data_IF_961273644781
#
_entry.id   IF_961273644781
#
_cell.length_a   1.000
_cell.length_b   1.000
_cell.length_c   1.000
_cell.angle_alpha   90.00
_cell.angle_beta   90.00
_cell.angle_gamma   90.00
#
_symmetry.space_group_name_H-M   'P 1'
#
loop_
_entity.id
_entity.type
_entity.pdbx_description
1 polymer ?
#
# COMPACT_ATOMS: atom_id res chain seq x y z
N UNK A 1 3.56 20.91 -23.82
CA UNK A 1 4.68 21.91 -24.15
C UNK A 1 5.35 22.55 -22.66
N UNK A 2 4.62 22.81 -21.54
CA UNK A 2 5.08 23.28 -20.31
C UNK A 2 6.29 21.82 -19.29
N UNK A 3 6.02 20.91 -19.90
CA UNK A 3 7.37 19.87 -19.51
C UNK A 3 8.40 19.85 -19.93
N UNK A 4 8.36 19.74 -21.34
CA UNK A 4 9.28 19.82 -22.36
C UNK A 4 10.23 21.05 -21.79
N UNK A 5 9.64 22.63 -21.93
CA UNK A 5 10.53 23.57 -21.58
C UNK A 5 10.75 23.76 -20.32
N UNK A 6 10.37 22.87 -19.20
CA UNK A 6 11.31 22.67 -17.70
C UNK A 6 12.01 21.87 -18.18
N UNK A 7 12.55 20.47 -18.68
CA UNK A 7 13.21 19.48 -19.35
C UNK A 7 14.94 20.28 -19.80
N UNK A 8 14.35 21.24 -20.68
CA UNK A 8 15.38 22.13 -21.38
C UNK A 8 16.03 22.92 -20.10
N UNK A 9 15.19 23.81 -19.64
CA UNK A 9 15.56 24.53 -18.68
C UNK A 9 16.71 23.68 -17.75
N UNK A 10 16.20 22.73 -17.27
CA UNK A 10 17.15 22.04 -16.20
C UNK A 10 18.32 21.13 -16.83
N UNK A 11 18.29 20.64 -18.75
CA UNK A 11 19.60 20.61 -19.03
C UNK A 11 20.78 21.65 -18.83
N UNK A 12 19.66 22.52 -19.69
CA UNK A 12 20.70 23.92 -19.58
C UNK A 12 21.34 24.74 -18.48
N UNK A 13 20.59 24.09 -17.00
CA UNK A 13 20.90 24.83 -15.85
C UNK A 13 20.14 25.96 -15.18
N UNK A 14 19.30 26.57 -16.30
CA UNK A 14 18.47 27.73 -15.69
C UNK A 14 17.47 27.72 -14.77
N UNK A 15 18.05 27.80 -13.46
CA UNK A 15 17.34 27.81 -12.20
C UNK A 15 15.81 28.45 -12.19
N UNK A 16 15.97 30.39 -12.97
CA UNK A 16 14.94 30.53 -13.06
C UNK A 16 14.23 31.23 -13.75
N UNK A 17 14.15 30.11 -15.17
CA UNK A 17 13.47 29.81 -15.70
C UNK A 17 12.35 28.00 -15.48
N UNK A 18 13.34 27.16 -14.56
CA UNK A 18 12.91 26.13 -13.97
C UNK A 18 11.85 26.53 -12.79
N UNK A 19 12.07 27.50 -11.96
CA UNK A 19 11.16 27.86 -10.69
C UNK A 19 9.82 28.67 -11.16
N UNK A 20 10.20 29.61 -12.50
CA UNK A 20 8.94 30.06 -13.00
C UNK A 20 8.00 28.80 -13.60
N UNK A 21 8.68 28.06 -13.99
CA UNK A 21 7.60 27.06 -14.49
C UNK A 21 6.90 26.09 -13.92
N UNK A 22 7.70 25.71 -12.39
CA UNK A 22 7.18 24.97 -11.41
C UNK A 22 5.96 25.84 -10.89
N UNK A 23 6.33 27.40 -10.56
CA UNK A 23 5.25 28.07 -10.19
C UNK A 23 4.00 28.13 -11.29
N UNK A 24 4.28 28.05 -12.05
CA UNK A 24 3.22 27.94 -13.49
C UNK A 24 2.33 26.52 -13.36
N UNK A 25 2.75 25.70 -12.58
CA UNK A 25 2.26 24.39 -12.46
C UNK A 25 2.92 22.70 -13.31
N UNK A 26 3.89 23.81 -14.02
CA UNK A 26 4.55 22.62 -14.98
C UNK A 26 5.11 20.64 -13.67
N UNK A 27 4.27 20.05 -14.34
CA UNK A 27 4.90 18.35 -13.68
C UNK A 27 4.74 17.78 -14.28
N UNK A 28 6.29 16.83 -14.36
CA UNK A 28 6.41 16.04 -15.13
C UNK A 28 5.10 14.85 -14.88
N UNK A 29 4.80 14.35 -16.18
CA UNK A 29 3.77 13.53 -16.18
C UNK A 29 3.75 12.48 -17.27
N UNK A 30 3.73 11.46 -16.69
CA UNK A 30 4.00 10.22 -17.88
C UNK A 30 3.41 9.53 -18.59
N UNK A 31 1.67 10.41 -18.83
CA UNK A 31 0.97 9.82 -19.75
C UNK A 31 1.76 10.40 -21.25
N UNK A 32 2.61 11.48 -21.51
CA UNK A 32 3.52 11.85 -22.66
C UNK A 32 4.97 11.01 -22.82
N UNK A 33 5.22 10.21 -21.60
CA UNK A 33 6.32 9.48 -22.23
C UNK A 33 6.95 8.73 -23.74
N UNK A 34 5.84 7.90 -24.56
CA UNK A 34 5.71 7.61 -25.58
C UNK A 34 6.44 8.82 -26.74
N UNK A 35 5.38 9.36 -26.24
CA UNK A 35 5.73 11.25 -27.51
C UNK A 35 6.89 12.18 -27.24
N UNK A 36 7.04 11.76 -25.99
CA UNK A 36 8.37 12.33 -25.36
C UNK A 36 10.08 11.73 -25.47
N UNK A 37 9.88 10.19 -25.11
CA UNK A 37 10.59 9.24 -25.84
C UNK A 37 10.68 9.81 -27.49
N UNK A 38 9.95 9.68 -27.82
CA UNK A 38 9.93 9.63 -29.46
C UNK A 38 10.63 11.13 -29.87
N UNK A 39 10.31 11.65 -29.21
CA UNK A 39 10.73 13.48 -30.12
C UNK A 39 12.14 13.37 -29.25
N UNK A 40 12.75 12.92 -27.95
CA UNK A 40 14.38 12.83 -27.33
C UNK A 40 14.48 11.89 -28.67
N UNK A 41 14.50 10.60 -28.41
CA UNK A 41 15.22 9.66 -29.45
C UNK A 41 15.02 9.84 -30.95
N UNK A 42 14.24 10.89 -31.69
CA UNK A 42 14.68 11.80 -32.47
C UNK A 42 15.70 12.49 -32.84
N UNK A 43 16.43 12.91 -31.53
CA UNK A 43 17.34 14.10 -31.53
C UNK A 43 18.73 13.37 -31.02
N UNK A 44 18.82 12.28 -30.24
CA UNK A 44 19.69 11.27 -29.76
C UNK A 44 19.29 9.76 -29.85
N UNK A 45 21.21 9.20 -30.28
CA UNK A 45 20.70 7.85 -30.25
C UNK A 45 20.89 6.77 -29.14
N UNK A 46 20.29 7.18 -28.33
CA UNK A 46 20.88 6.89 -26.67
C UNK A 46 19.36 6.85 -25.82
N UNK A 47 18.76 6.82 -25.31
CA UNK A 47 17.53 6.38 -24.30
C UNK A 47 17.77 6.94 -23.05
N UNK A 48 18.00 8.23 -22.99
CA UNK A 48 18.72 8.92 -22.33
C UNK A 48 17.59 9.82 -21.23
N UNK A 49 17.02 9.64 -20.46
CA UNK A 49 15.97 10.52 -19.26
C UNK A 49 16.50 11.69 -19.35
N UNK A 50 15.81 12.92 -19.00
CA UNK A 50 16.28 14.28 -17.91
C UNK A 50 16.89 13.92 -16.79
N UNK A 51 17.00 13.13 -16.19
CA UNK A 51 17.58 12.85 -14.84
C UNK A 51 19.35 12.29 -15.46
N UNK A 52 19.34 11.53 -16.28
CA UNK A 52 20.24 10.96 -16.83
C UNK A 52 21.26 12.30 -17.53
N UNK A 53 20.80 13.06 -18.24
CA UNK A 53 21.72 14.29 -18.72
C UNK A 53 22.53 14.93 -17.67
N UNK A 54 21.46 15.30 -16.59
CA UNK A 54 21.73 16.16 -15.53
C UNK A 54 22.80 15.32 -14.53
N UNK A 55 23.17 13.96 -14.38
CA UNK A 55 23.89 13.30 -14.30
C UNK A 55 25.14 13.45 -15.08
N UNK A 56 25.18 13.40 -16.23
CA UNK A 56 26.09 13.64 -17.20
C UNK A 56 26.42 15.44 -16.94
N UNK A 57 25.62 15.94 -16.63
CA UNK A 57 26.14 17.55 -16.28
C UNK A 57 26.53 17.93 -15.10
N UNK A 58 26.84 16.69 -13.91
CA UNK A 58 26.95 16.98 -12.41
C UNK A 58 26.29 18.58 -12.01
N UNK A 59 24.82 18.88 -12.67
CA UNK A 59 24.06 19.95 -11.90
C UNK A 59 23.28 19.40 -10.62
N UNK A 60 23.92 19.70 -9.83
CA UNK A 60 23.48 19.60 -8.32
C UNK A 60 22.31 20.15 -8.52
N UNK A 61 21.41 21.53 -8.82
CA UNK A 61 20.77 22.34 -8.62
C UNK A 61 19.49 21.94 -9.12
N UNK A 62 19.59 21.72 -10.80
CA UNK A 62 18.68 21.22 -11.73
C UNK A 62 18.48 19.76 -11.37
N UNK A 63 19.18 18.88 -10.63
CA UNK A 63 18.94 17.87 -9.88
C UNK A 63 17.84 18.08 -9.02
N UNK A 64 18.34 18.53 -7.89
CA UNK A 64 17.06 19.30 -7.05
C UNK A 64 15.97 19.27 -7.22
N UNK A 65 15.72 19.85 -8.24
CA UNK A 65 14.22 20.83 -8.97
C UNK A 65 13.58 19.75 -9.37
N UNK A 66 14.22 18.54 -10.05
CA UNK A 66 13.86 17.64 -10.78
C UNK A 66 13.64 16.27 -9.58
N UNK A 67 14.17 16.68 -8.70
CA UNK A 67 13.90 15.45 -7.60
C UNK A 67 12.42 16.10 -6.76
N UNK A 68 12.84 17.84 -6.33
CA UNK A 68 11.19 17.78 -6.19
C UNK A 68 9.88 18.06 -7.36
N UNK A 69 10.02 17.84 -8.68
CA UNK A 69 9.33 17.97 -9.60
C UNK A 69 8.95 16.74 -10.07
N UNK A 70 9.81 15.87 -10.25
CA UNK A 70 9.63 14.71 -10.99
C UNK A 70 9.08 13.21 -10.59
N UNK A 71 8.76 12.49 -11.57
CA UNK A 71 7.64 11.65 -11.31
C UNK A 71 9.09 10.14 -10.60
N UNK A 72 8.56 9.53 -9.91
CA UNK A 72 9.65 8.41 -9.80
C UNK A 72 9.79 7.14 -10.71
N UNK A 73 9.07 7.16 -11.90
CA UNK A 73 9.20 6.81 -12.97
C UNK A 73 10.89 7.00 -13.24
N UNK A 74 10.34 7.94 -13.53
CA UNK A 74 11.67 8.70 -14.57
C UNK A 74 13.20 8.40 -13.58
N UNK A 75 12.83 8.02 -12.81
CA UNK A 75 14.17 6.99 -11.63
C UNK A 75 14.24 5.72 -12.16
N UNK A 76 13.14 4.93 -12.52
CA UNK A 76 13.62 4.03 -12.63
C UNK A 76 14.18 3.75 -14.57
N UNK A 77 13.61 4.45 -15.34
CA UNK A 77 13.79 3.93 -16.46
C UNK A 77 15.54 4.04 -16.82
N UNK A 78 15.84 2.53 -17.27
CA UNK A 78 17.27 2.57 -17.53
C UNK A 78 17.49 3.11 -19.30
N UNK A 79 18.83 3.50 -19.56
CA UNK A 79 19.50 4.26 -20.56
C UNK A 79 19.91 2.60 -21.39
N UNK A 80 20.46 3.54 -22.24
CA UNK A 80 20.76 2.19 -23.12
C UNK A 80 21.83 1.15 -22.98
N UNK A 81 22.53 1.52 -21.78
CA UNK A 81 23.79 0.47 -21.23
C UNK A 81 22.77 -0.27 -19.88
N UNK A 82 21.71 0.33 -20.07
CA UNK A 82 20.74 -0.62 -18.37
C UNK A 82 21.16 -0.32 -17.48
N UNK A 83 21.67 1.06 -16.93
CA UNK A 83 22.09 2.04 -15.75
C UNK A 83 20.95 2.71 -15.40
N UNK A 84 20.40 3.09 -14.42
CA UNK A 84 19.51 3.49 -13.69
C UNK A 84 20.06 4.74 -13.71
N UNK A 85 19.46 6.45 -13.64
CA UNK A 85 20.06 7.49 -13.36
C UNK A 85 20.64 7.73 -11.52
N UNK A 86 20.39 6.62 -11.01
CA UNK A 86 21.29 6.50 -9.60
C UNK A 86 22.48 6.24 -10.11
N UNK A 87 22.71 4.86 -10.79
CA UNK A 87 23.32 3.87 -10.73
C UNK A 87 24.63 4.78 -11.66
N UNK A 88 24.26 5.45 -12.68
CA UNK A 88 24.81 6.44 -13.61
C UNK A 88 25.56 7.59 -12.79
N UNK A 89 25.05 8.19 -12.22
CA UNK A 89 25.49 8.83 -10.70
C UNK A 89 26.52 8.29 -10.23
N UNK A 90 26.25 7.40 -8.88
CA UNK A 90 27.06 6.71 -8.47
C UNK A 90 28.52 6.18 -8.93
N UNK A 91 28.47 5.40 -10.53
CA UNK A 91 29.83 4.96 -11.63
C UNK A 91 30.39 6.00 -11.91
N UNK A 92 30.09 7.34 -11.60
CA UNK A 92 30.68 8.74 -11.75
C UNK A 92 31.35 9.14 -10.88
N UNK A 93 30.98 8.67 -9.42
CA UNK A 93 31.41 9.28 -8.51
C UNK A 93 30.72 10.73 -8.03
N UNK A 94 29.73 10.83 -8.37
CA UNK A 94 28.58 12.23 -7.78
C UNK A 94 28.24 12.11 -7.06
N UNK A 95 28.52 11.83 -5.74
CA UNK A 95 28.60 11.69 -4.13
C UNK A 95 27.09 12.39 -3.76
N UNK A 96 26.73 13.55 -4.05
CA UNK A 96 25.95 14.54 -3.51
C UNK A 96 24.87 14.71 -4.38
N UNK A 97 24.54 14.29 -5.78
CA UNK A 97 23.43 14.04 -6.57
C UNK A 97 22.83 12.84 -6.49
N UNK A 98 23.98 11.58 -6.43
CA UNK A 98 23.33 10.61 -5.78
C UNK A 98 22.85 9.84 -4.63
N UNK A 99 23.06 10.66 -3.20
CA UNK A 99 22.81 10.83 -2.23
C UNK A 99 20.95 11.66 -2.32
N UNK A 100 20.99 12.49 -2.59
CA UNK A 100 20.09 13.16 -3.08
C UNK A 100 18.65 12.46 -4.09
N UNK A 101 19.01 11.78 -4.74
CA UNK A 101 18.80 11.02 -6.09
C UNK A 101 18.17 9.81 -4.96
N UNK A 102 19.02 9.20 -3.49
CA UNK A 102 18.72 7.99 -3.14
C UNK A 102 17.50 8.36 -1.73
N UNK A 103 17.97 9.36 -0.95
CA UNK A 103 16.72 10.20 -0.21
C UNK A 103 15.74 10.31 -0.66
N UNK A 104 15.78 10.18 -1.68
CA UNK A 104 13.77 10.35 -2.21
C UNK A 104 13.23 9.23 -2.81
N UNK A 105 13.81 8.15 -2.73
CA UNK A 105 13.42 6.71 -3.34
C UNK A 105 13.78 6.11 -1.65
N UNK A 106 14.25 6.42 -0.87
CA UNK A 106 14.15 6.07 0.52
C UNK A 106 12.43 6.51 1.48
N UNK A 107 12.63 7.60 1.05
CA UNK A 107 11.50 8.68 1.75
C UNK A 107 9.90 7.94 1.03
N UNK A 108 9.98 7.83 -0.14
CA UNK A 108 8.85 7.36 -0.79
C UNK A 108 8.84 5.35 -0.34
N UNK A 109 10.06 4.56 -0.21
CA UNK A 109 9.40 3.81 -0.33
C UNK A 109 9.40 3.34 1.39
N UNK A 110 9.43 3.92 2.65
CA UNK A 110 9.28 4.24 3.84
C UNK A 110 7.51 4.91 3.88
N UNK A 111 7.78 5.55 3.11
CA UNK A 111 5.58 5.66 3.20
C UNK A 111 4.69 5.05 2.37
N UNK A 112 5.64 4.26 1.02
CA UNK A 112 4.22 3.26 0.81
C UNK A 112 5.12 1.93 1.08
N UNK A 113 5.64 1.57 2.02
CA UNK A 113 5.99 0.50 2.67
C UNK A 113 5.10 0.73 3.85
N UNK A 114 5.10 1.59 4.37
CA UNK A 114 4.38 1.90 5.60
C UNK A 114 2.84 2.12 6.05
N UNK A 115 2.30 2.43 4.51
CA UNK A 115 1.14 2.87 4.39
C UNK A 115 0.37 1.13 4.24
N UNK A 116 1.02 0.43 3.32
CA UNK A 116 0.39 -0.78 2.95
C UNK A 116 1.04 -2.18 3.89
N UNK A 117 2.03 -1.66 4.73
CA UNK A 117 1.90 -2.54 5.58
C UNK A 117 0.73 -2.34 6.93
N UNK A 118 0.50 -0.93 7.47
CA UNK A 118 -0.66 -0.33 8.15
C UNK A 118 -2.31 -1.16 7.58
N UNK A 119 -2.72 -1.24 6.30
CA UNK A 119 -3.79 -1.29 5.63
C UNK A 119 -3.62 -2.99 5.76
N UNK A 120 -2.52 -4.02 5.69
CA UNK A 120 -2.26 -5.30 5.84
C UNK A 120 -3.14 -5.76 7.37
N UNK A 121 -2.21 -4.84 8.16
CA UNK A 121 -2.70 -5.19 9.51
C UNK A 121 -4.12 -4.98 9.96
N UNK A 122 -4.37 -3.57 9.37
CA UNK A 122 -5.73 -2.92 10.33
C UNK A 122 -6.86 -4.54 9.28
N UNK A 123 -6.37 -5.04 8.14
CA UNK A 123 -7.82 -6.25 7.53
C UNK A 123 -7.59 -7.30 8.56
N UNK A 124 -6.20 -7.54 8.98
CA UNK A 124 -5.57 -9.11 9.85
C UNK A 124 -6.61 -8.70 11.15
N UNK A 125 -6.50 -7.33 12.06
CA UNK A 125 -6.87 -7.07 13.45
C UNK A 125 -8.48 -7.19 12.89
N UNK A 126 -9.14 -6.80 11.76
CA UNK A 126 -10.56 -6.63 11.77
C UNK A 126 -11.35 -8.11 11.55
N UNK A 127 -10.33 -9.16 10.89
CA UNK A 127 -10.67 -10.82 10.48
C UNK A 127 -10.46 -11.21 12.31
N UNK A 128 -9.26 -11.47 12.72
CA UNK A 128 -8.73 -11.55 13.84
C UNK A 128 -10.35 -11.64 15.06
N UNK A 129 -10.42 -9.80 15.12
CA UNK A 129 -11.63 -9.83 15.68
C UNK A 129 -13.25 -10.34 14.89
N UNK A 130 -13.44 -10.82 14.28
CA UNK A 130 -14.90 -11.71 13.42
C UNK A 130 -14.88 -12.75 14.17
N UNK A 131 -13.17 -13.97 14.32
CA UNK A 131 -12.92 -15.01 14.70
C UNK A 131 -13.51 -15.25 16.18
N UNK A 132 -12.49 -13.99 16.83
CA UNK A 132 -12.96 -13.98 18.28
C UNK A 132 -14.32 -14.06 18.72
N UNK A 133 -15.30 -13.22 18.16
CA UNK A 133 -16.90 -13.17 18.14
C UNK A 133 -17.72 -14.54 17.92
N UNK A 134 -17.14 -14.75 16.87
CA UNK A 134 -17.84 -16.21 16.30
C UNK A 134 -17.16 -17.11 17.54
N UNK A 135 -15.83 -17.84 17.69
CA UNK A 135 -15.80 -18.56 18.73
C UNK A 135 -16.24 -18.68 19.56
N UNK A 136 -16.67 -17.24 20.77
CA UNK A 136 -17.63 -17.18 21.82
C UNK A 136 -18.41 -17.63 21.53
N UNK A 137 -19.08 -17.27 20.58
CA UNK A 137 -20.58 -17.72 20.29
C UNK A 137 -20.88 -19.26 20.11
N UNK A 138 -19.96 -19.94 19.76
CA UNK A 138 -19.84 -20.96 19.10
C UNK A 138 -19.54 -21.91 20.78
N UNK A 139 -18.54 -21.04 21.39
CA UNK A 139 -18.16 -21.62 22.92
C UNK A 139 -19.63 -21.27 23.86
N UNK A 140 -20.10 -20.29 23.78
CA UNK A 140 -21.51 -20.04 24.19
C UNK A 140 -22.63 -21.37 24.07
N UNK A 141 -22.68 -21.56 23.04
CA UNK A 141 -23.57 -22.21 22.58
C UNK A 141 -23.63 -23.74 22.69
N UNK A 142 -22.01 -24.40 23.15
CA UNK A 142 -21.75 -25.42 23.54
C UNK A 142 -21.94 -25.39 24.92
N UNK A 143 -21.67 -24.76 25.73
CA UNK A 143 -21.84 -24.11 27.41
C UNK A 143 -23.00 -24.84 27.39
N UNK A 144 -24.00 -24.14 26.77
CA UNK A 144 -25.52 -24.01 27.34
C UNK A 144 -26.19 -25.59 26.43
N UNK A 145 -25.41 -26.23 25.79
CA UNK A 145 -26.36 -27.11 24.72
C UNK A 145 -27.37 -26.48 24.16
N UNK A 146 -27.06 -25.45 23.30
CA UNK A 146 -28.28 -24.81 22.57
C UNK A 146 -27.82 -24.34 21.12
N UNK A 147 -28.23 -24.66 20.06
CA UNK A 147 -28.22 -24.32 18.95
C UNK A 147 -28.88 -23.23 18.20
N UNK A 148 -27.98 -22.12 17.14
CA UNK A 148 -28.89 -21.22 17.21
C UNK A 148 -29.78 -20.82 16.18
N UNK A 149 -29.98 -22.48 16.07
CA UNK A 149 -32.03 -22.44 15.36
C UNK A 149 -32.39 -21.88 16.53
N UNK A 150 -32.61 -22.72 17.66
CA UNK A 150 -32.74 -22.66 18.49
C UNK A 150 -32.55 -21.53 19.51
N UNK A 151 -31.93 -20.64 19.71
CA UNK A 151 -32.12 -19.83 19.83
C UNK A 151 -32.21 -18.26 19.48
N UNK A 152 -32.23 -18.64 17.97
CA UNK A 152 -32.99 -17.52 16.95
C UNK A 152 -34.23 -17.64 16.96
N UNK A 153 -34.81 -18.84 16.83
CA UNK A 153 -36.57 -19.02 16.92
C UNK A 153 -36.83 -19.53 18.17
N UNK A 154 -36.21 -18.93 18.98
CA UNK A 154 -36.52 -19.43 20.44
C UNK A 154 -38.26 -18.87 21.03
N UNK A 155 -38.66 -17.84 20.19
CA UNK A 155 -40.41 -17.27 20.40
C UNK A 155 -41.29 -18.40 20.09
N UNK A 156 -40.56 -19.22 19.00
CA UNK A 156 -41.15 -20.33 17.95
C UNK A 156 -41.72 -21.46 18.95
N UNK A 157 -40.77 -21.46 19.82
CA UNK A 157 -40.21 -23.57 20.31
C UNK A 157 -41.31 -22.89 22.24
N UNK A 158 -42.52 -23.36 21.97
CA UNK A 158 -42.85 -23.44 23.30
C UNK A 158 -41.98 -24.31 24.53
N UNK A 159 -41.24 -25.24 24.77
CA UNK A 159 -40.70 -25.89 25.25
C UNK A 159 -39.22 -24.92 25.86
N UNK A 160 -39.18 -23.79 25.20
CA UNK A 160 -37.95 -22.74 25.03
C UNK A 160 -38.42 -21.63 25.86
N UNK A 161 -39.48 -21.35 26.76
CA UNK A 161 -40.34 -20.77 27.15
C UNK A 161 -40.68 -21.11 28.56
N UNK A 162 -39.86 -20.31 29.35
CA UNK A 162 -39.97 -20.56 31.25
C UNK A 162 -41.70 -20.23 31.23
N UNK A 163 -41.85 -20.16 32.58
CA UNK A 163 -42.84 -19.75 33.40
C UNK A 163 -42.82 -18.15 33.65
N UNK A 164 -43.79 -17.21 33.42
CA UNK A 164 -43.27 -15.55 33.21
C UNK A 164 -42.32 -15.12 32.02
N UNK A 165 -42.03 -15.91 30.94
CA UNK A 165 -41.30 -14.99 29.71
C UNK A 165 -40.02 -15.53 29.86
N UNK A 166 -39.54 -16.24 31.13
CA UNK A 166 -38.39 -15.93 31.15
C UNK A 166 -37.57 -17.12 30.02
N UNK A 167 -36.12 -17.43 29.57
CA UNK A 167 -35.64 -18.67 28.53
C UNK A 167 -35.42 -19.41 29.37
N UNK A 168 -35.87 -20.77 28.65
CA UNK A 168 -35.39 -22.08 29.64
C UNK A 168 -34.56 -22.87 28.62
N UNK A 169 -33.51 -23.04 29.25
CA UNK A 169 -32.56 -24.20 28.98
C UNK A 169 -32.66 -25.74 29.16
N UNK A 170 -33.57 -26.93 28.67
CA UNK A 170 -34.25 -28.05 29.04
C UNK A 170 -32.99 -28.84 29.10
N UNK A 171 -31.77 -28.73 28.29
CA UNK A 171 -31.04 -29.90 27.74
C UNK A 171 -29.68 -28.96 28.43
N UNK A 172 -29.50 -28.10 29.13
CA UNK A 172 -28.57 -27.71 29.88
C UNK A 172 -27.81 -28.49 31.39
N UNK A 173 -27.22 -29.10 31.24
CA UNK A 173 -26.87 -29.91 32.49
C UNK A 173 -25.42 -29.08 33.22
N UNK A 174 -25.43 -27.98 33.32
CA UNK A 174 -24.06 -26.95 33.48
C UNK A 174 -22.98 -27.38 32.59
N UNK A 175 -22.48 -25.99 33.02
CA UNK A 175 -21.48 -25.70 32.05
C UNK A 175 -19.81 -27.14 31.83
N UNK A 176 -19.55 -27.55 32.37
CA UNK A 176 -18.61 -28.83 32.61
C UNK A 176 -19.18 -29.91 32.00
N UNK A 177 -20.42 -30.14 32.43
CA UNK A 177 -20.55 -30.94 31.98
C UNK A 177 -21.25 -31.53 30.44
N UNK A 178 -21.82 -29.82 29.96
CA UNK A 178 -22.49 -29.58 28.71
C UNK A 178 -20.91 -29.78 27.71
N UNK A 179 -20.03 -29.31 27.78
CA UNK A 179 -18.38 -29.28 27.29
C UNK A 179 -17.99 -30.70 27.67
N UNK A 180 -17.99 -31.31 28.25
CA UNK A 180 -17.32 -32.58 28.84
C UNK A 180 -17.96 -33.52 28.05
N UNK A 181 -19.03 -33.35 27.79
CA UNK A 181 -20.00 -34.20 27.45
C UNK A 181 -19.96 -34.10 25.01
N UNK A 182 -19.58 -32.63 24.54
CA UNK A 182 -19.53 -32.32 23.33
C UNK A 182 -18.42 -32.93 23.27
N UNK A 183 -17.15 -32.83 23.88
CA UNK A 183 -15.88 -32.93 23.79
C UNK A 183 -15.58 -34.95 23.31
N UNK A 184 -16.31 -35.50 24.08
CA UNK A 184 -16.30 -36.94 24.44
C UNK A 184 -17.43 -38.02 23.41
N UNK A 185 -18.57 -36.97 23.11
CA UNK A 185 -19.29 -38.14 22.30
C UNK A 185 -19.15 -37.23 20.74
N UNK A 186 -18.41 -35.87 20.47
CA UNK A 186 -18.36 -35.75 19.26
C UNK A 186 -19.43 -34.70 18.55
N UNK A 187 -19.91 -33.73 19.32
CA UNK A 187 -20.88 -32.84 18.77
C UNK A 187 -22.57 -33.60 18.10
N UNK A 188 -22.46 -34.90 18.62
CA UNK A 188 -23.62 -36.08 18.46
C UNK A 188 -24.49 -35.77 19.55
N UNK A 189 -24.94 -34.55 20.29
CA UNK A 189 -26.05 -34.30 21.18
C UNK A 189 -27.20 -33.92 20.57
N UNK A 190 -27.89 -35.17 20.82
CA UNK A 190 -29.59 -35.25 20.59
C UNK A 190 -29.64 -36.47 21.42
#
# INVERSE_FOLDING_TARGET
>A
MKQIALHWAAVRGSISAADVLLRNGARFNTSDIHGFKACLTRMCKHCFTPLHWIVLKDNIEAGAILAYAGTIEELLIKDHSGFTPYQLASSRGHRRLSFLIRNKWDFFLLIWMGTRTSSISAIVTLHVFGMMILTRSQSYQISQNITINESSNAHRYDYLQGHGGQFRYPYNHGIKKNCSNFFIYGGHFR
#
